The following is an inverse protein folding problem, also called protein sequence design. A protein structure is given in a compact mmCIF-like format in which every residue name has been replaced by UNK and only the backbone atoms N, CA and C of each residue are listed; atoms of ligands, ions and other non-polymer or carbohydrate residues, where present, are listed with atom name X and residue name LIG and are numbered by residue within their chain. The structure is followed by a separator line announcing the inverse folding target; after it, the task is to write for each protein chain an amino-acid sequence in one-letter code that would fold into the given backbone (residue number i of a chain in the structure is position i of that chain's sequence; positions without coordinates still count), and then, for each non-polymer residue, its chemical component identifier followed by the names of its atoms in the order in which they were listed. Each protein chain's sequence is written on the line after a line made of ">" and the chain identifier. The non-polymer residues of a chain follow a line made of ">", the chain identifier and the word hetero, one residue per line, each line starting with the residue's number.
data_IF_569848421051
#
_entry.id   IF_569848421051
#
_cell.length_a   1.000
_cell.length_b   1.000
_cell.length_c   1.000
_cell.angle_alpha   90.00
_cell.angle_beta   90.00
_cell.angle_gamma   90.00
#
_symmetry.space_group_name_H-M   'P 1'
#
loop_
_entity.id
_entity.type
_entity.pdbx_description
1 polymer ?
#
# COMPACT_ATOMS: atom_id res chain seq x y z
N UNK A 1 1.12 -22.44 0.13
CA UNK A 1 0.26 -21.39 0.38
C UNK A 1 -0.51 -21.63 1.71
N UNK A 2 -0.43 -20.30 2.40
CA UNK A 2 -0.18 -20.26 3.57
C UNK A 2 -1.89 -19.67 3.88
N UNK A 3 -2.24 -19.48 4.74
CA UNK A 3 -3.98 -19.20 5.06
C UNK A 3 -3.17 -19.23 6.79
N UNK A 4 -3.16 -17.38 6.80
CA UNK A 4 -3.32 -17.07 8.80
C UNK A 4 -4.72 -16.66 8.84
N UNK A 5 -5.62 -17.19 9.96
CA UNK A 5 -6.74 -16.76 9.80
C UNK A 5 -6.65 -16.37 11.36
N UNK A 6 -6.79 -14.82 12.13
CA UNK A 6 -7.46 -14.53 13.13
C UNK A 6 -8.40 -14.71 14.16
N UNK A 7 -9.70 -15.79 13.05
CA UNK A 7 -10.87 -15.59 13.92
C UNK A 7 -11.43 -14.39 14.34
N UNK A 8 -12.36 -14.69 15.39
CA UNK A 8 -13.64 -13.44 15.29
C UNK A 8 -13.14 -12.98 16.82
N UNK A 9 -13.74 -11.96 16.94
CA UNK A 9 -13.62 -11.46 18.29
C UNK A 9 -12.63 -10.56 19.28
N UNK A 10 -11.40 -10.87 18.44
CA UNK A 10 -9.96 -10.03 18.33
C UNK A 10 -9.85 -8.50 18.06
N UNK A 11 -10.40 -7.76 18.85
CA UNK A 11 -10.13 -6.48 17.77
C UNK A 11 -8.68 -5.88 17.69
N UNK A 12 -8.45 -6.39 18.50
CA UNK A 12 -6.45 -6.47 18.81
C UNK A 12 -5.70 -6.92 17.85
N UNK A 13 -6.78 -7.81 17.00
CA UNK A 13 -5.41 -8.94 16.35
C UNK A 13 -4.50 -7.66 15.29
N UNK A 14 -3.41 -8.86 15.22
CA UNK A 14 -2.14 -8.70 13.67
C UNK A 14 -2.22 -10.21 13.17
N UNK A 15 -2.26 -10.41 12.00
CA UNK A 15 -2.43 -11.41 11.54
C UNK A 15 -1.05 -12.08 11.18
N UNK A 16 -0.02 -10.88 10.76
CA UNK A 16 1.56 -11.28 10.76
C UNK A 16 2.42 -9.76 11.24
N UNK A 17 2.92 -9.97 12.37
CA UNK A 17 3.85 -8.86 12.55
C UNK A 17 5.57 -8.95 12.04
N UNK A 18 5.91 -8.91 11.08
CA UNK A 18 7.26 -9.07 10.56
C UNK A 18 8.26 -8.05 10.33
N UNK A 19 9.33 -8.95 10.83
CA UNK A 19 10.43 -7.79 10.15
C UNK A 19 11.01 -9.01 9.22
N UNK A 20 11.98 -7.95 8.37
CA UNK A 20 12.79 -9.04 7.88
C UNK A 20 14.77 -9.20 7.97
N UNK A 21 15.07 -7.65 8.29
CA UNK A 21 16.37 -7.50 8.98
C UNK A 21 17.45 -8.19 8.09
N UNK A 22 17.20 -7.60 6.65
CA UNK A 22 18.47 -7.89 5.48
C UNK A 22 18.02 -8.88 4.36
N UNK A 23 17.19 -9.64 4.67
CA UNK A 23 16.58 -10.29 3.48
C UNK A 23 15.25 -11.21 3.85
N UNK A 24 14.66 -11.03 3.60
CA UNK A 24 13.21 -11.84 3.83
C UNK A 24 12.07 -12.02 2.57
N UNK A 25 10.93 -12.85 2.51
CA UNK A 25 9.93 -12.61 1.86
C UNK A 25 8.91 -13.40 2.29
N UNK A 26 7.90 -12.76 2.12
CA UNK A 26 6.27 -13.47 2.47
C UNK A 26 5.94 -13.49 0.91
N UNK A 27 5.29 -14.71 0.52
CA UNK A 27 4.80 -15.51 -0.56
C UNK A 27 3.73 -16.36 -0.45
N UNK A 28 2.77 -16.64 -1.45
CA UNK A 28 1.73 -17.21 -1.52
C UNK A 28 0.75 -17.20 0.14
N UNK A 29 0.59 -15.84 0.60
CA UNK A 29 0.17 -16.00 1.91
C UNK A 29 -1.62 -15.24 1.34
N UNK A 30 -2.76 -15.51 2.13
CA UNK A 30 -3.77 -15.50 2.24
C UNK A 30 -3.38 -14.99 3.96
N UNK A 31 -3.92 -13.64 4.16
CA UNK A 31 -4.07 -12.99 6.17
C UNK A 31 -5.66 -12.94 5.65
N UNK A 32 -6.46 -12.95 6.56
CA UNK A 32 -7.92 -12.73 6.98
C UNK A 32 -8.44 -12.54 8.21
N UNK A 33 -9.14 -11.94 8.63
CA UNK A 33 -10.41 -11.55 10.00
C UNK A 33 -11.56 -12.31 9.79
N UNK A 34 -12.01 -13.08 10.60
CA UNK A 34 -13.46 -13.73 10.31
C UNK A 34 -14.28 -12.94 10.44
N UNK A 35 -14.33 -11.91 11.04
CA UNK A 35 -15.27 -11.04 11.58
C UNK A 35 -15.10 -9.49 10.83
N UNK A 36 -13.77 -9.22 10.22
CA UNK A 36 -13.37 -8.40 9.79
C UNK A 36 -12.44 -7.09 10.83
N UNK A 37 -12.44 -7.80 12.12
CA UNK A 37 -11.65 -7.04 13.21
C UNK A 37 -10.58 -7.21 13.30
N UNK A 38 -9.72 -6.17 14.00
CA UNK A 38 -8.27 -6.51 13.82
C UNK A 38 -7.57 -5.24 13.44
N UNK A 39 -6.48 -5.05 13.98
CA UNK A 39 -5.56 -3.84 13.32
C UNK A 39 -4.98 -3.93 12.44
N UNK A 40 -4.02 -4.60 12.39
CA UNK A 40 -3.67 -4.91 10.85
C UNK A 40 -3.72 -6.72 10.15
N UNK A 41 -3.93 -6.75 8.68
CA UNK A 41 -3.27 -8.09 8.17
C UNK A 41 -1.97 -8.34 8.40
N UNK A 42 -1.13 -7.81 7.89
CA UNK A 42 0.23 -7.28 8.05
C UNK A 42 1.13 -6.51 8.59
N UNK A 43 1.64 -6.36 9.51
CA UNK A 43 2.67 -5.31 10.32
C UNK A 43 3.49 -4.86 10.28
N UNK A 44 4.41 -4.15 9.72
CA UNK A 44 5.99 -4.05 9.38
C UNK A 44 6.33 -2.56 10.23
N UNK A 45 5.45 -2.08 10.97
CA UNK A 45 6.16 -0.83 11.34
C UNK A 45 7.65 -0.84 12.68
N UNK A 46 7.51 -1.84 12.73
CA UNK A 46 8.68 -2.13 13.91
C UNK A 46 10.29 -1.84 13.50
N UNK A 47 11.35 -1.15 13.72
CA UNK A 47 12.33 -1.18 13.43
C UNK A 47 12.77 -2.44 12.51
N UNK A 48 14.04 -2.54 11.06
CA UNK A 48 14.22 -3.08 10.12
C UNK A 48 13.43 -4.36 9.69
N UNK A 49 12.67 -3.18 8.65
CA UNK A 49 11.42 -3.54 8.54
C UNK A 49 11.61 -4.77 6.97
N UNK A 50 12.73 -4.46 6.10
CA UNK A 50 13.40 -4.52 5.11
C UNK A 50 14.89 -5.03 5.29
N UNK A 51 15.47 -4.99 4.27
CA UNK A 51 14.47 -5.07 2.84
C UNK A 51 13.75 -6.74 2.59
N UNK A 52 12.64 -6.23 1.88
CA UNK A 52 12.10 -7.51 1.91
C UNK A 52 11.46 -7.65 0.54
N UNK A 53 10.34 -8.75 0.45
CA UNK A 53 9.68 -9.03 -0.79
C UNK A 53 8.37 -9.45 -0.25
N UNK A 54 7.28 -9.37 -0.47
CA UNK A 54 5.87 -9.25 -0.38
C UNK A 54 5.22 -9.82 -1.81
N UNK A 55 5.33 -10.65 -2.47
CA UNK A 55 4.81 -11.40 -3.42
C UNK A 55 3.48 -12.29 -3.32
N UNK A 56 2.30 -12.54 -4.19
CA UNK A 56 1.07 -13.01 -3.80
C UNK A 56 0.67 -13.18 -2.63
N UNK A 57 0.29 -11.77 -2.18
CA UNK A 57 0.14 -11.57 -0.84
C UNK A 57 -1.49 -10.98 -0.89
N UNK A 58 -3.08 -12.06 -0.24
CA UNK A 58 -3.83 -11.54 0.30
C UNK A 58 -3.90 -11.10 1.84
N UNK A 59 -4.69 -9.95 1.74
CA UNK A 59 -5.01 -9.55 3.05
C UNK A 59 -6.70 -9.15 2.75
N UNK A 60 -7.22 -9.71 3.84
CA UNK A 60 -9.07 -9.25 3.96
C UNK A 60 -9.53 -9.07 5.31
N UNK A 61 -10.22 -8.04 5.41
CA UNK A 61 -10.56 -7.69 6.55
C UNK A 61 -9.07 -6.54 7.08
N UNK A 62 -9.32 -6.37 8.49
CA UNK A 62 -8.77 -5.79 9.57
C UNK A 62 -9.03 -4.35 9.60
N UNK A 63 -8.50 -3.70 10.37
CA UNK A 63 -8.62 -1.84 10.03
C UNK A 63 -7.65 -1.41 9.25
N UNK A 64 -6.40 -1.77 9.00
CA UNK A 64 -5.12 -1.69 7.96
C UNK A 64 -5.15 -3.09 7.01
N UNK A 65 -4.55 -3.23 5.80
CA UNK A 65 -4.33 -4.41 5.36
C UNK A 65 -2.98 -4.47 5.28
N UNK A 66 -1.90 -3.84 5.13
CA UNK A 66 -0.98 -3.81 5.32
C UNK A 66 -0.28 -2.55 6.08
N UNK A 67 0.98 -2.05 6.95
CA UNK A 67 1.48 -1.23 7.73
C UNK A 67 2.67 -1.53 7.66
N UNK A 68 3.61 0.05 6.75
CA UNK A 68 4.84 -0.17 6.72
C UNK A 68 5.06 0.89 7.45
N UNK A 69 6.47 0.88 8.43
CA UNK A 69 6.64 2.08 8.96
C UNK A 69 8.12 2.18 8.64
N UNK A 70 9.09 2.88 9.17
CA UNK A 70 10.40 3.40 9.43
C UNK A 70 10.89 3.75 8.05
N UNK A 71 12.21 4.27 7.57
CA UNK A 71 12.77 4.82 6.45
C UNK A 71 14.22 3.94 6.24
N UNK A 72 13.98 2.28 7.24
CA UNK A 72 15.73 1.48 6.80
C UNK A 72 15.04 0.62 5.69
N UNK A 73 15.97 0.27 4.43
CA UNK A 73 15.52 -0.33 3.96
C UNK A 73 14.10 -0.59 2.76
N UNK A 74 14.39 -0.28 1.13
CA UNK A 74 13.20 -0.56 0.77
C UNK A 74 12.27 -1.78 0.61
N UNK A 75 10.99 -1.45 0.17
CA UNK A 75 10.25 -3.07 0.46
C UNK A 75 9.83 -2.96 -1.25
N UNK A 76 9.59 -4.49 -1.39
CA UNK A 76 8.99 -4.71 -3.62
C UNK A 76 7.73 -5.30 -2.71
N UNK A 77 6.83 -4.87 -3.28
CA UNK A 77 5.14 -5.79 -3.17
C UNK A 77 4.80 -6.04 -4.57
N UNK A 78 4.45 -7.49 -4.39
CA UNK A 78 4.25 -7.54 -6.23
C UNK A 78 2.69 -8.74 -6.10
N UNK A 79 1.92 -8.34 -6.68
CA UNK A 79 0.45 -9.52 -6.81
C UNK A 79 0.27 -9.04 -5.44
N UNK A 80 -0.66 -8.01 -5.50
CA UNK A 80 -0.72 -7.93 -3.93
C UNK A 80 -2.22 -7.51 -3.88
N UNK A 81 -3.51 -8.31 -2.99
CA UNK A 81 -4.61 -7.58 -3.10
C UNK A 81 -5.14 -7.52 -1.46
N UNK A 82 -5.64 -6.81 -1.60
CA UNK A 82 -6.55 -5.89 0.04
C UNK A 82 -8.12 -5.97 -0.59
N UNK A 83 -8.34 -6.55 0.48
CA UNK A 83 -10.37 -6.49 0.45
C UNK A 83 -11.18 -5.92 1.85
N UNK A 84 -11.83 -5.36 1.88
CA UNK A 84 -12.57 -5.02 2.97
C UNK A 84 -11.70 -4.45 4.07
N UNK A 85 -10.66 -3.98 4.15
CA UNK A 85 -10.19 -3.22 4.64
C UNK A 85 -11.10 -1.51 5.38
N UNK A 86 -11.09 -1.43 6.74
CA UNK A 86 -12.31 -0.83 8.04
C UNK A 86 -11.79 0.68 7.48
N UNK A 87 -10.35 1.15 7.23
CA UNK A 87 -10.06 2.19 7.09
C UNK A 87 -8.93 2.47 6.02
N UNK A 88 -7.82 1.19 5.77
CA UNK A 88 -7.05 1.81 4.87
C UNK A 88 -6.56 0.46 4.32
N UNK A 89 -5.68 0.28 3.23
CA UNK A 89 -5.12 -0.81 2.09
C UNK A 89 -4.37 -1.16 2.70
N UNK A 90 -3.37 -0.29 2.38
CA UNK A 90 -1.66 0.29 3.17
C UNK A 90 -1.70 1.44 3.29
N UNK A 91 -0.67 1.25 4.43
CA UNK A 91 -0.07 2.49 5.17
C UNK A 91 1.87 2.20 5.18
N UNK A 92 2.02 3.82 4.67
CA UNK A 92 3.36 3.92 4.21
C UNK A 92 4.03 5.05 5.20
N UNK A 93 5.12 5.01 6.35
CA UNK A 93 5.22 6.56 7.05
C UNK A 93 6.77 5.92 6.83
N UNK A 94 7.27 6.99 5.75
CA UNK A 94 9.09 7.20 6.09
C UNK A 94 9.43 5.97 5.07
N UNK A 95 9.05 4.79 4.47
CA UNK A 95 9.40 3.45 3.68
C UNK A 95 9.03 4.42 2.32
N UNK A 96 10.04 3.30 1.76
CA UNK A 96 10.48 3.36 0.10
C UNK A 96 9.51 1.90 -0.15
N UNK A 97 8.90 2.16 -1.23
CA UNK A 97 7.86 0.72 -1.55
C UNK A 97 7.85 1.13 -3.20
N UNK A 98 8.54 -0.38 -3.46
CA UNK A 98 8.02 -0.49 -4.93
C UNK A 98 6.96 -1.47 -5.07
N UNK A 99 6.29 -1.29 -5.61
CA UNK A 99 4.41 -1.89 -5.72
C UNK A 99 4.44 -1.87 -7.13
N UNK A 100 4.02 -3.54 -7.68
CA UNK A 100 3.53 -3.71 -8.55
C UNK A 100 2.18 -4.42 -8.35
N UNK A 101 1.37 -4.92 -9.78
CA UNK A 101 -0.31 -5.42 -9.64
C UNK A 101 -1.03 -5.00 -8.35
N UNK A 102 -1.04 -4.40 -7.70
CA UNK A 102 -1.78 -4.16 -6.58
C UNK A 102 -2.92 -3.72 -7.05
N UNK A 103 -4.02 -4.77 -6.48
CA UNK A 103 -5.49 -4.86 -6.36
C UNK A 103 -5.99 -4.15 -5.22
N UNK A 104 -7.13 -3.48 -5.07
CA UNK A 104 -7.91 -2.90 -3.39
C UNK A 104 -9.30 -3.06 -4.29
N UNK A 105 -10.25 -3.88 -3.29
CA UNK A 105 -11.38 -4.08 -3.26
C UNK A 105 -12.43 -3.52 -1.89
N UNK A 106 -13.30 -2.75 -1.92
CA UNK A 106 -13.93 -2.36 -0.64
C UNK A 106 -13.69 -1.39 0.25
N UNK A 107 -12.52 -0.89 -0.05
CA UNK A 107 -11.68 -0.04 1.05
C UNK A 107 -11.35 1.45 1.08
N UNK A 108 -11.67 2.13 1.86
CA UNK A 108 -11.88 3.27 2.39
C UNK A 108 -10.85 4.45 1.54
N UNK A 109 -9.40 4.11 1.72
CA UNK A 109 -8.45 4.59 1.40
C UNK A 109 -7.23 2.83 1.11
N UNK A 110 -7.19 3.52 -0.67
CA UNK A 110 -6.21 2.43 -0.45
C UNK A 110 -4.67 2.18 -0.12
N UNK A 111 -4.38 3.57 -0.54
CA UNK A 111 -2.79 3.97 -0.02
C UNK A 111 -3.21 4.94 0.99
N UNK A 112 -1.97 4.87 1.99
CA UNK A 112 -2.02 6.22 2.82
C UNK A 112 -0.29 6.32 3.34
N UNK A 113 0.46 7.70 2.14
CA UNK A 113 1.72 7.69 1.92
C UNK A 113 1.82 9.43 3.02
N UNK A 114 1.73 8.89 4.64
CA UNK A 114 1.61 9.82 4.88
C UNK A 114 2.77 10.34 5.78
N UNK A 115 3.70 9.66 5.69
CA UNK A 115 5.44 10.43 6.26
C UNK A 115 6.07 11.22 5.01
N UNK A 116 6.30 12.40 5.12
CA UNK A 116 6.89 13.37 4.63
C UNK A 116 8.34 12.63 3.52
N UNK A 117 9.23 11.32 4.24
CA UNK A 117 10.13 11.06 3.84
C UNK A 117 9.64 9.96 2.67
N UNK A 118 8.37 9.25 2.65
CA UNK A 118 7.66 7.82 2.62
C UNK A 118 7.90 8.22 0.72
N UNK A 119 7.96 7.04 0.39
CA UNK A 119 7.93 7.18 -1.04
C UNK A 119 7.42 5.73 -1.54
N UNK A 120 6.44 5.86 -2.79
CA UNK A 120 5.74 5.02 -3.51
C UNK A 120 5.85 4.81 -4.46
N UNK A 121 6.41 3.91 -5.02
CA UNK A 121 6.23 3.79 -6.69
C UNK A 121 5.15 3.12 -7.17
N UNK A 122 4.04 3.14 -7.77
CA UNK A 122 3.08 1.80 -7.53
C UNK A 122 2.71 1.68 -9.54
N UNK A 123 2.90 0.75 -9.58
CA UNK A 123 3.01 0.28 -11.44
C UNK A 123 1.66 -0.83 -11.54
N UNK A 124 1.02 -0.81 -12.88
CA UNK A 124 0.52 -1.90 -13.15
C UNK A 124 -0.92 -1.94 -11.94
N UNK A 125 -1.50 -1.45 -11.64
CA UNK A 125 -2.32 -1.36 -10.46
C UNK A 125 -3.76 -1.00 -10.71
N UNK A 126 -4.62 -1.13 -9.85
CA UNK A 126 -6.12 -1.34 -9.97
C UNK A 126 -6.72 -0.84 -8.05
N UNK A 127 -7.23 0.52 -8.52
CA UNK A 127 -7.37 0.61 -7.16
C UNK A 127 -9.06 0.80 -6.79
N UNK A 128 -10.05 0.30 -6.06
CA UNK A 128 -11.49 -0.13 -6.08
C UNK A 128 -11.54 0.24 -4.69
N UNK A 129 -12.62 0.77 -4.61
CA UNK A 129 -12.76 1.11 -3.23
C UNK A 129 -14.31 2.28 -2.83
N UNK A 130 -14.16 2.92 -1.71
CA UNK A 130 -15.50 3.82 -1.82
C UNK A 130 -14.74 5.11 -0.72
N UNK A 131 -14.55 6.37 -1.04
CA UNK A 131 -13.69 7.15 -0.09
C UNK A 131 -13.46 8.71 -1.37
N UNK A 132 -12.80 9.40 -0.43
CA UNK A 132 -12.70 10.62 -1.12
C UNK A 132 -11.86 10.25 -1.95
N UNK A 133 -10.24 10.25 -1.70
CA UNK A 133 -9.44 9.70 -2.51
C UNK A 133 -8.43 8.32 -2.37
N UNK A 134 -8.22 7.89 -3.46
CA UNK A 134 -7.09 6.35 -3.45
C UNK A 134 -6.13 6.44 -3.09
N UNK A 135 -5.34 7.30 -3.29
CA UNK A 135 -4.10 7.56 -2.76
C UNK A 135 -3.82 9.02 -2.13
N UNK A 136 -3.19 9.02 -0.55
CA UNK A 136 -3.48 9.93 -0.04
C UNK A 136 -1.34 10.12 0.16
N UNK A 137 -0.96 11.24 -0.26
CA UNK A 137 0.39 11.52 -0.59
C UNK A 137 0.97 13.04 0.32
N UNK A 138 1.42 12.65 1.47
CA UNK A 138 2.41 13.81 2.30
C UNK A 138 3.74 13.41 1.69
N UNK A 139 4.42 12.70 0.97
CA UNK A 139 5.65 12.11 1.04
C UNK A 139 5.96 12.52 -0.74
N UNK A 140 6.32 11.26 -1.52
CA UNK A 140 6.47 10.79 -2.90
C UNK A 140 6.27 9.98 -3.33
N UNK A 141 5.57 10.26 -4.74
CA UNK A 141 5.15 9.03 -5.41
C UNK A 141 5.59 9.35 -6.74
N UNK A 142 5.76 8.11 -7.30
CA UNK A 142 5.74 7.77 -8.87
C UNK A 142 4.81 6.50 -8.91
N UNK A 143 3.70 6.81 -10.24
CA UNK A 143 2.29 6.01 -10.65
C UNK A 143 2.36 6.01 -11.72
N UNK A 144 2.56 5.18 -12.67
CA UNK A 144 2.45 4.54 -14.08
C UNK A 144 1.30 3.52 -14.03
N UNK A 145 0.44 3.02 -14.95
CA UNK A 145 -0.55 2.68 -14.99
C UNK A 145 -1.26 2.51 -14.14
N UNK A 146 -1.89 3.32 -13.63
CA UNK A 146 -2.66 3.21 -12.66
C UNK A 146 -4.23 3.39 -12.61
N UNK A 147 -5.26 3.01 -12.42
CA UNK A 147 -6.30 3.17 -12.67
C UNK A 147 -7.15 3.04 -10.90
N UNK A 148 -8.45 3.84 -10.88
CA UNK A 148 -9.10 3.94 -9.68
C UNK A 148 -10.38 3.87 -9.99
N UNK A 149 -11.16 3.44 -9.15
CA UNK A 149 -12.70 3.40 -9.22
C UNK A 149 -13.30 3.21 -8.05
N UNK A 150 -14.53 4.07 -7.94
CA UNK A 150 -15.29 4.41 -6.63
C UNK A 150 -14.87 5.42 -5.42
N UNK A 151 -13.72 6.26 -6.00
CA UNK A 151 -13.47 7.24 -5.32
C UNK A 151 -13.37 8.63 -5.99
N UNK A 152 -13.62 9.71 -5.29
CA UNK A 152 -14.03 11.27 -6.06
C UNK A 152 -12.60 11.57 -6.42
N UNK A 153 -11.60 11.10 -5.79
CA UNK A 153 -10.01 11.91 -6.54
C UNK A 153 -8.87 10.39 -6.46
N UNK A 154 -8.13 10.38 -7.50
CA UNK A 154 -7.23 9.30 -7.73
C UNK A 154 -6.49 9.46 -6.41
N UNK A 155 -5.69 10.46 -6.37
CA UNK A 155 -4.46 11.18 -5.74
C UNK A 155 -4.84 12.50 -4.87
N UNK A 156 -4.78 12.62 -3.55
CA UNK A 156 -4.86 13.97 -2.64
C UNK A 156 -3.40 14.00 -1.94
N UNK A 157 -2.74 14.86 -3.02
CA UNK A 157 -1.35 15.39 -3.07
C UNK A 157 -1.38 16.38 -2.17
N UNK A 158 -0.19 16.67 -0.59
CA UNK A 158 -0.37 17.66 -0.05
C UNK A 158 -1.66 18.63 0.50
N UNK A 159 -2.91 18.03 0.29
CA UNK A 159 -3.66 18.70 0.50
C UNK A 159 -4.59 19.21 -0.41
N UNK A 160 -3.50 18.86 -1.85
CA UNK A 160 -4.47 19.26 -3.04
C UNK A 160 -5.28 18.06 -4.11
N UNK A 161 -6.47 17.66 -4.37
CA UNK A 161 -7.24 16.89 -5.10
C UNK A 161 -6.91 16.80 -6.53
N UNK A 162 -6.16 15.97 -6.57
CA UNK A 162 -5.96 15.51 -8.54
C UNK A 162 -7.52 14.58 -8.86
N UNK A 163 -7.94 14.94 -9.86
CA UNK A 163 -9.18 14.56 -10.20
C UNK A 163 -9.26 13.56 -10.63
N UNK A 164 -10.12 11.98 -10.91
CA UNK A 164 -9.94 10.44 -11.23
C UNK A 164 -9.57 10.79 -12.26
N UNK A 165 -8.89 10.63 -13.64
CA UNK A 165 -9.10 9.84 -14.93
C UNK A 165 -9.42 8.34 -14.74
N UNK A 166 -9.85 7.57 -15.28
CA UNK A 166 -10.21 6.13 -15.34
C UNK A 166 -8.46 5.30 -15.44
N UNK A 167 -7.55 5.96 -15.72
CA UNK A 167 -6.12 5.79 -15.86
C UNK A 167 -5.17 6.68 -16.04
N UNK A 168 -4.26 6.55 -15.27
CA UNK A 168 -3.53 7.54 -14.94
C UNK A 168 -2.55 6.92 -15.76
N UNK A 169 -1.92 7.61 -17.07
CA UNK A 169 -0.38 7.06 -17.26
C UNK A 169 0.86 7.15 -16.69
N UNK A 170 0.89 8.29 -16.09
CA UNK A 170 2.13 8.63 -15.73
C UNK A 170 2.08 9.82 -14.74
N UNK A 171 2.89 9.88 -13.60
CA UNK A 171 2.29 10.98 -12.47
C UNK A 171 3.84 10.60 -11.60
N UNK A 172 4.30 11.75 -11.12
CA UNK A 172 5.21 11.82 -10.19
C UNK A 172 5.40 12.85 -9.62
N UNK A 173 5.36 13.33 -8.49
CA UNK A 173 5.64 14.09 -7.31
C UNK A 173 7.05 15.13 -7.65
N UNK A 174 7.20 16.59 -7.69
CA UNK A 174 7.40 17.29 -8.42
C UNK A 174 8.35 16.87 -9.13
N UNK A 175 9.68 17.63 -9.62
CA UNK A 175 10.21 17.96 -11.02
C UNK A 175 10.96 16.56 -11.31
N UNK A 176 11.05 15.99 -12.31
CA UNK A 176 12.30 14.90 -12.72
C UNK A 176 13.24 16.18 -12.74
N UNK A 177 14.78 15.41 -11.89
CA UNK A 177 15.70 16.41 -11.62
C UNK A 177 16.40 15.10 -13.08
N UNK A 178 17.32 15.74 -13.98
CA UNK A 178 17.70 15.41 -15.25
C UNK A 178 19.56 15.85 -14.84
N UNK A 179 20.58 15.10 -14.93
CA UNK A 179 21.65 15.78 -14.55
C UNK A 179 22.52 16.12 -16.02
N UNK A 180 21.77 15.44 -16.68
CA UNK A 180 21.83 15.55 -18.23
C UNK A 180 20.63 15.42 -19.60
N UNK A 181 20.78 16.26 -20.25
CA UNK A 181 19.87 16.16 -21.27
C UNK A 181 19.57 15.10 -21.97
N UNK A 182 18.35 14.62 -21.75
CA UNK A 182 18.23 12.85 -22.25
C UNK A 182 17.15 12.99 -23.81
N UNK A 183 17.17 12.65 -24.63
CA UNK A 183 16.21 12.75 -25.82
C UNK A 183 15.48 12.03 -25.26
N UNK A 184 14.12 12.46 -25.22
CA UNK A 184 12.32 11.84 -25.02
C UNK A 184 11.62 10.95 -25.61
#
# INVERSE_FOLDING_TARGET
>A
DLVVDTGTGNPGAVGIDWIANNLGALRRITVRSGDGQGVAGVDMTRAWPGPALLRDVQVEGFEAGIRVGNAEYGLTLEDITLRNQRTVGLSNTDNVLAIRHMTTEGVPLAIDNSGSGGHVILLDSQLNGSGAEAIRNEGHVFLRRVASSGFDALLLEHGTARPGTAVLDEYLTGTVQQPFDSPQ
#
